data_IF_980017453421
#
_entry.id   IF_980017453421
#
_cell.length_a   1.000
_cell.length_b   1.000
_cell.length_c   1.000
_cell.angle_alpha   90.00
_cell.angle_beta   90.00
_cell.angle_gamma   90.00
#
_symmetry.space_group_name_H-M   'P 1'
#
loop_
_entity.id
_entity.type
_entity.pdbx_description
1 polymer ?
#
# COMPACT_ATOMS: atom_id res chain seq x y z
N UNK A 1 16.80 -0.27 -5.81
CA UNK A 1 16.16 -0.99 -4.32
C UNK A 1 14.74 -1.04 -4.75
N UNK A 2 14.05 -1.93 -4.18
CA UNK A 2 12.62 -1.64 -4.36
C UNK A 2 11.89 -2.10 -3.00
N UNK A 3 10.52 -0.84 -2.59
CA UNK A 3 10.17 -0.76 -1.36
C UNK A 3 9.01 -1.14 -1.70
N UNK A 4 8.16 -2.56 -0.97
CA UNK A 4 7.25 -3.08 -0.75
C UNK A 4 6.23 -2.78 0.62
N UNK A 5 4.76 -2.46 0.31
CA UNK A 5 4.02 -2.51 2.02
C UNK A 5 3.42 -3.89 1.36
N UNK A 6 3.78 -4.80 2.33
CA UNK A 6 3.43 -6.25 2.04
C UNK A 6 2.13 -6.54 3.03
N UNK A 7 1.05 -6.30 2.76
CA UNK A 7 0.23 -5.99 3.82
C UNK A 7 -1.50 -7.25 4.10
N UNK A 8 -1.64 -7.43 5.10
CA UNK A 8 -2.91 -8.38 4.98
C UNK A 8 -3.94 -7.69 5.17
N UNK A 9 -5.28 -8.44 4.67
CA UNK A 9 -6.17 -7.81 4.28
C UNK A 9 -6.25 -6.60 3.10
N UNK A 10 -7.73 -6.23 2.78
CA UNK A 10 -7.98 -5.23 1.90
C UNK A 10 -8.47 -3.82 2.40
N UNK A 11 -7.53 -2.55 2.70
CA UNK A 11 -8.27 -2.07 3.18
C UNK A 11 -9.81 -1.70 2.77
N UNK A 12 -10.65 -1.21 3.41
CA UNK A 12 -12.23 -0.58 3.12
C UNK A 12 -11.63 0.88 2.26
N UNK A 13 -13.14 0.93 1.25
CA UNK A 13 -12.98 2.79 0.95
C UNK A 13 -13.43 3.30 2.02
N UNK A 14 -12.57 4.49 2.22
CA UNK A 14 -13.07 5.60 3.27
C UNK A 14 -12.12 6.60 3.48
N UNK A 15 -11.94 7.13 4.20
CA UNK A 15 -10.68 8.24 4.40
C UNK A 15 -9.53 7.78 4.91
N UNK A 16 -9.16 6.49 5.45
CA UNK A 16 -8.08 5.83 5.74
C UNK A 16 -7.13 5.82 4.30
N UNK A 17 -8.31 5.09 3.34
CA UNK A 17 -7.59 4.52 2.08
C UNK A 17 -7.32 6.04 1.43
N UNK A 18 -7.92 7.08 1.39
CA UNK A 18 -7.49 8.27 0.98
C UNK A 18 -6.38 8.62 1.35
N UNK A 19 -5.73 8.44 2.94
CA UNK A 19 -4.58 9.25 3.57
C UNK A 19 -3.51 8.64 2.96
N UNK A 20 -4.05 7.11 3.21
CA UNK A 20 -2.62 6.69 2.64
C UNK A 20 -2.39 6.34 1.11
N UNK A 21 -3.89 7.04 0.25
CA UNK A 21 -3.01 7.34 -0.97
C UNK A 21 -2.45 8.23 -1.56
N UNK A 22 -2.90 9.38 -0.28
CA UNK A 22 -1.97 10.70 -0.64
C UNK A 22 -0.72 10.74 0.06
N UNK A 23 -0.41 9.42 0.96
CA UNK A 23 1.04 9.47 1.49
C UNK A 23 1.76 8.96 0.38
N UNK A 24 1.14 7.92 -0.24
CA UNK A 24 1.99 7.23 -0.97
C UNK A 24 2.48 8.05 -2.39
N UNK A 25 1.49 9.00 -2.57
CA UNK A 25 1.71 9.62 -3.64
C UNK A 25 3.15 11.17 -3.25
N UNK A 26 3.15 11.49 -2.22
CA UNK A 26 3.96 12.05 -1.91
C UNK A 26 5.09 11.34 -1.62
N UNK A 27 5.01 10.58 -1.22
CA UNK A 27 6.32 9.34 -0.88
C UNK A 27 7.09 8.93 -2.30
N UNK A 28 6.17 9.02 -2.98
CA UNK A 28 6.83 8.18 -4.64
C UNK A 28 8.39 9.37 -5.08
N UNK A 29 8.07 10.80 -4.85
CA UNK A 29 8.96 11.64 -5.42
C UNK A 29 10.25 11.14 -4.77
N UNK A 30 10.57 11.14 -3.11
CA UNK A 30 11.51 10.96 -2.44
C UNK A 30 11.80 9.63 -2.19
N UNK A 31 11.53 8.72 -2.46
CA UNK A 31 11.68 7.46 -2.82
C UNK A 31 12.46 7.43 -4.09
N UNK A 32 12.68 8.18 -4.95
CA UNK A 32 13.83 8.43 -6.18
C UNK A 32 14.93 8.94 -6.30
N UNK A 33 14.54 9.92 -5.17
CA UNK A 33 15.76 10.95 -4.72
C UNK A 33 16.80 10.03 -3.42
N UNK A 34 16.39 9.34 -3.14
CA UNK A 34 16.66 7.83 -2.55
C UNK A 34 17.46 6.95 -3.06
N UNK A 35 17.58 6.85 -4.46
CA UNK A 35 17.56 5.51 -4.85
C UNK A 35 16.85 4.13 -4.80
N UNK A 36 15.85 4.38 -4.67
CA UNK A 36 14.83 3.38 -4.85
C UNK A 36 13.95 3.71 -6.32
N UNK A 37 13.37 2.11 -6.94
CA UNK A 37 12.47 2.37 -7.83
C UNK A 37 11.40 3.27 -7.83
N UNK A 38 10.78 2.75 -6.66
CA UNK A 38 9.41 3.00 -6.47
C UNK A 38 8.58 2.34 -4.84
N UNK A 39 7.77 3.19 -4.55
CA UNK A 39 6.60 2.35 -3.50
C UNK A 39 5.76 1.16 -4.15
N UNK A 40 5.92 0.44 -3.94
CA UNK A 40 4.49 -0.70 -3.81
C UNK A 40 3.82 -0.93 -2.90
N UNK A 41 2.47 -0.96 -3.06
CA UNK A 41 1.43 -1.59 -2.20
C UNK A 41 0.72 -3.23 -2.40
N UNK A 42 1.07 -4.10 -1.65
CA UNK A 42 0.44 -5.25 -1.96
C UNK A 42 -0.09 -5.99 -1.19
N UNK A 43 -1.53 -6.11 -1.13
CA UNK A 43 -2.52 -6.36 -0.07
C UNK A 43 -2.72 -7.87 -0.15
N UNK A 44 -2.66 -8.62 0.76
CA UNK A 44 -3.05 -10.07 0.47
C UNK A 44 -4.22 -10.60 1.30
N UNK A 45 -5.04 -11.50 0.82
CA UNK A 45 -6.21 -11.80 1.23
C UNK A 45 -5.69 -12.66 2.54
N UNK A 46 -6.42 -11.77 4.12
CA UNK A 46 -6.43 -12.45 5.15
C UNK A 46 -7.10 -13.99 4.73
N UNK A 47 -6.13 -15.11 5.54
CA UNK A 47 -6.68 -16.64 5.19
C UNK A 47 -7.93 -16.85 6.12
N UNK A 48 -8.82 -17.08 4.98
CA UNK A 48 -9.93 -17.29 5.55
C UNK A 48 -11.21 -17.12 4.27
N UNK A 49 -11.08 -17.44 3.11
CA UNK A 49 -11.50 -17.23 1.73
C UNK A 49 -13.15 -16.52 1.98
N UNK A 50 -13.52 -15.92 1.10
CA UNK A 50 -15.21 -15.92 0.94
C UNK A 50 -15.75 -15.53 1.44
N UNK A 51 -16.20 -15.89 2.89
CA UNK A 51 -17.08 -16.10 3.63
C UNK A 51 -16.91 -15.14 5.27
N UNK A 52 -15.71 -13.66 4.85
CA UNK A 52 -15.56 -12.82 6.16
C UNK A 52 -15.60 -11.18 5.37
N UNK A 53 -17.14 -10.96 5.27
CA UNK A 53 -17.75 -9.86 4.95
C UNK A 53 -17.60 -9.16 3.79
#
# INVERSE_FOLDING_TARGET
MRLIFLVVGKMKSGPERELVDEYLKRARPVARGLGFRGIEEIEVASGGGLDAE
#
